data_IF_230007281560
#
_entry.id   IF_230007281560
#
_cell.length_a   1.000
_cell.length_b   1.000
_cell.length_c   1.000
_cell.angle_alpha   90.00
_cell.angle_beta   90.00
_cell.angle_gamma   90.00
#
_symmetry.space_group_name_H-M   'P 1'
#
loop_
_entity.id
_entity.type
_entity.pdbx_description
1 polymer ?
#
# COMPACT_ATOMS: atom_id res chain seq x y z
N UNK A 1 -17.21 3.74 -31.65
CA UNK A 1 -15.50 3.74 -31.33
C UNK A 1 -15.39 4.22 -29.97
N UNK A 2 -14.95 3.53 -28.72
CA UNK A 2 -14.66 4.06 -27.65
C UNK A 2 -13.57 5.05 -27.68
N UNK A 3 -13.95 6.12 -26.65
CA UNK A 3 -12.87 7.25 -26.95
C UNK A 3 -11.55 6.77 -26.78
N UNK A 4 -10.67 7.33 -27.68
CA UNK A 4 -9.51 6.98 -27.69
C UNK A 4 -8.78 8.28 -27.07
N UNK A 5 -9.53 9.07 -26.37
CA UNK A 5 -8.60 10.06 -25.59
C UNK A 5 -8.02 9.63 -24.27
N UNK A 6 -6.86 8.89 -24.33
CA UNK A 6 -5.22 8.42 -23.40
C UNK A 6 -5.12 10.43 -23.25
N UNK A 7 -6.05 11.65 -22.49
CA UNK A 7 -5.66 12.27 -21.26
C UNK A 7 -5.04 12.10 -20.08
N UNK A 8 -4.67 10.62 -19.88
CA UNK A 8 -4.33 10.35 -18.46
C UNK A 8 -3.63 9.22 -18.74
N UNK A 9 -2.42 9.24 -17.85
CA UNK A 9 -1.15 7.98 -17.81
C UNK A 9 -1.65 7.04 -17.48
N UNK A 10 -3.32 6.41 -16.92
CA UNK A 10 -4.00 5.36 -16.42
C UNK A 10 -5.56 5.21 -17.34
N UNK A 11 -5.00 3.89 -17.13
CA UNK A 11 -6.56 3.22 -18.15
C UNK A 11 -7.53 3.21 -17.19
N UNK A 12 -7.64 2.68 -15.95
CA UNK A 12 -8.88 3.18 -14.86
C UNK A 12 -9.20 4.08 -14.63
N UNK A 13 -10.20 4.15 -13.69
CA UNK A 13 -11.04 5.70 -13.82
C UNK A 13 -11.45 5.69 -12.00
N UNK A 14 -11.14 4.50 -11.83
CA UNK A 14 -11.45 3.79 -10.35
C UNK A 14 -9.99 3.56 -9.45
N UNK A 15 -10.28 4.80 -8.36
CA UNK A 15 -9.43 4.03 -7.23
C UNK A 15 -9.78 3.52 -5.91
N UNK A 16 -8.35 2.90 -4.85
CA UNK A 16 -9.14 2.23 -4.04
C UNK A 16 -9.08 3.27 -3.14
N UNK A 17 -9.97 4.15 -2.45
CA UNK A 17 -9.95 5.41 -1.24
C UNK A 17 -9.19 4.84 -0.15
N UNK A 18 -9.44 3.66 0.16
CA UNK A 18 -9.08 2.52 1.43
C UNK A 18 -8.92 1.23 1.21
N UNK A 19 -7.98 0.59 1.71
CA UNK A 19 -7.49 -0.34 1.85
C UNK A 19 -6.96 -0.48 3.44
N UNK A 20 -7.19 -1.86 3.86
CA UNK A 20 -6.45 -1.97 5.28
C UNK A 20 -7.31 -3.91 6.00
N UNK A 21 -5.88 -3.75 7.06
CA UNK A 21 -6.88 -5.26 7.15
C UNK A 21 -6.85 -5.23 8.69
N UNK A 22 -8.00 -5.43 9.64
CA UNK A 22 -8.07 -4.91 11.39
C UNK A 22 -7.11 -5.92 11.87
N UNK A 23 -6.02 -5.96 13.19
CA UNK A 23 -5.75 -6.56 13.82
C UNK A 23 -6.34 -7.24 14.60
N UNK A 24 -7.35 -6.76 15.24
CA UNK A 24 -8.21 -7.21 15.99
C UNK A 24 -9.58 -7.22 15.85
N UNK A 25 -10.39 -8.17 16.29
CA UNK A 25 -11.84 -7.63 16.12
C UNK A 25 -12.70 -6.57 16.56
N UNK A 26 -13.30 -6.29 15.80
CA UNK A 26 -14.03 -4.54 16.10
C UNK A 26 -14.35 -4.52 17.42
N UNK A 27 -13.84 -3.66 18.16
CA UNK A 27 -14.52 -3.30 19.41
C UNK A 27 -13.90 -4.39 20.71
N UNK A 28 -13.04 -5.02 20.02
CA UNK A 28 -12.43 -6.01 20.98
C UNK A 28 -11.01 -5.42 20.98
N UNK A 29 -10.01 -6.46 22.14
CA UNK A 29 -8.43 -6.60 21.66
C UNK A 29 -7.98 -7.90 21.14
N UNK A 30 -9.19 -8.86 21.03
CA UNK A 30 -9.21 -10.21 20.00
C UNK A 30 -8.13 -10.25 19.14
N UNK A 31 -7.32 -10.89 19.17
CA UNK A 31 -6.31 -10.55 17.61
C UNK A 31 -7.23 -11.60 16.83
N UNK A 32 -7.36 -10.83 15.47
CA UNK A 32 -8.02 -11.62 14.40
C UNK A 32 -6.70 -12.13 13.64
N UNK A 33 -5.58 -11.28 13.41
CA UNK A 33 -4.76 -11.49 12.55
C UNK A 33 -3.11 -11.66 13.18
N UNK A 34 -2.28 -12.02 12.85
CA UNK A 34 -0.98 -11.78 13.43
C UNK A 34 -0.40 -10.38 12.71
N UNK A 35 0.60 -9.42 13.41
CA UNK A 35 1.34 -8.48 12.48
C UNK A 35 1.45 -8.80 11.26
N UNK A 36 2.43 -10.33 11.30
CA UNK A 36 3.10 -10.93 9.70
C UNK A 36 1.68 -10.86 8.29
N UNK A 37 0.55 -11.67 9.30
CA UNK A 37 -0.65 -11.88 8.69
C UNK A 37 -1.00 -10.43 7.87
N UNK A 38 -1.19 -9.45 8.36
CA UNK A 38 -1.78 -7.98 8.23
C UNK A 38 -0.87 -7.09 7.17
N UNK A 39 0.96 -7.85 7.17
CA UNK A 39 2.21 -7.41 6.28
C UNK A 39 2.24 -8.22 5.27
N UNK A 40 1.64 -9.42 5.33
CA UNK A 40 1.46 -10.79 3.91
C UNK A 40 -0.13 -10.40 3.35
N UNK A 41 -1.04 -9.58 4.11
CA UNK A 41 -2.65 -9.44 3.16
C UNK A 41 -2.10 -8.16 2.77
N UNK A 42 -1.65 -7.33 3.41
CA UNK A 42 -1.02 -5.73 2.61
C UNK A 42 -0.11 -5.83 1.24
N UNK A 43 0.86 -6.88 1.60
CA UNK A 43 1.66 -7.00 0.06
C UNK A 43 0.66 -7.37 -1.36
N UNK A 44 -0.33 -8.47 -0.63
CA UNK A 44 -1.01 -9.34 -1.90
C UNK A 44 -2.38 -7.76 -2.07
N UNK A 45 -2.58 -7.34 -1.44
CA UNK A 45 -3.74 -6.28 -1.82
C UNK A 45 -2.87 -5.21 -2.20
N UNK A 46 -1.65 -4.20 -2.19
CA UNK A 46 -1.04 -3.78 -3.35
C UNK A 46 -0.73 -4.53 -4.70
N UNK A 47 -0.65 -5.62 -4.69
CA UNK A 47 -0.25 -6.57 -5.82
C UNK A 47 -1.37 -6.17 -6.89
N UNK A 48 -2.46 -6.97 -6.20
CA UNK A 48 -3.22 -7.10 -7.08
C UNK A 48 -4.00 -5.74 -7.35
N UNK A 49 -3.88 -4.23 -6.88
CA UNK A 49 -4.46 -3.32 -7.44
C UNK A 49 -3.38 -2.85 -8.06
N UNK A 50 -2.09 -3.29 -8.38
CA UNK A 50 -0.99 -2.59 -9.33
C UNK A 50 -1.05 -3.93 -10.82
N UNK A 51 -1.70 -4.61 -9.91
CA UNK A 51 -1.75 -5.66 -11.63
C UNK A 51 -3.01 -5.62 -11.96
N UNK A 52 -3.92 -4.66 -11.35
CA UNK A 52 -5.24 -4.50 -11.90
C UNK A 52 -4.92 -3.07 -12.82
N UNK A 53 -3.93 -2.61 -12.70
CA UNK A 53 -3.86 -0.85 -13.21
C UNK A 53 -4.90 -0.05 -12.59
N UNK A 54 -4.49 0.32 -11.15
CA UNK A 54 -5.39 0.86 -10.73
C UNK A 54 -4.42 2.18 -9.93
N UNK A 55 -4.94 3.49 -10.20
CA UNK A 55 -4.02 4.65 -10.64
C UNK A 55 -3.51 5.15 -9.30
N UNK A 56 -4.46 4.34 -8.21
CA UNK A 56 -4.40 5.12 -6.85
C UNK A 56 -4.49 4.18 -5.71
N UNK A 57 -4.52 3.66 -4.46
CA UNK A 57 -4.81 3.23 -3.65
C UNK A 57 -4.48 3.40 -2.37
N UNK A 58 -4.60 4.26 -1.06
CA UNK A 58 -4.60 4.62 0.03
C UNK A 58 -4.72 3.76 1.19
N UNK A 59 -3.84 3.70 1.82
CA UNK A 59 -4.02 2.64 3.08
C UNK A 59 -4.54 3.33 4.62
N UNK A 60 -5.22 3.00 4.76
CA UNK A 60 -5.98 3.10 6.10
C UNK A 60 -4.99 2.78 7.27
N UNK A 61 -4.55 2.69 8.21
CA UNK A 61 -3.85 4.15 8.10
C UNK A 61 -2.70 4.08 8.93
N UNK A 62 -1.94 5.48 8.90
CA UNK A 62 -0.74 5.35 9.75
C UNK A 62 -0.67 5.27 11.21
N UNK A 63 -1.59 6.38 11.82
CA UNK A 63 -1.68 6.58 13.08
C UNK A 63 -3.48 6.12 13.87
N UNK A 64 -3.58 5.57 14.78
CA UNK A 64 -4.27 5.00 15.11
C UNK A 64 -5.62 6.40 15.68
N UNK A 65 -6.99 6.74 15.00
CA UNK A 65 -7.86 7.86 14.70
C UNK A 65 -9.32 6.90 15.26
N UNK A 66 -9.58 5.63 15.04
CA UNK A 66 -10.32 5.23 15.66
C UNK A 66 -10.82 4.26 16.90
N UNK A 67 -9.42 4.64 17.45
CA UNK A 67 -9.35 4.11 19.08
C UNK A 67 -10.77 4.47 19.72
N UNK A 68 -11.14 4.19 20.96
CA UNK A 68 -12.09 4.58 21.94
C UNK A 68 -10.67 6.32 22.73
N UNK A 69 -11.89 7.05 23.37
CA UNK A 69 -11.21 7.86 24.14
C UNK A 69 -10.20 7.15 24.89
N UNK A 70 -9.09 8.00 25.20
CA UNK A 70 -8.06 7.19 25.96
C UNK A 70 -6.81 5.78 25.27
N UNK A 71 -7.42 5.61 24.09
CA UNK A 71 -6.83 4.40 23.35
C UNK A 71 -6.47 3.19 23.77
N UNK A 72 -7.79 3.01 24.43
CA UNK A 72 -7.86 1.35 25.56
C UNK A 72 -8.40 0.06 24.40
N UNK A 73 -8.82 0.48 23.27
CA UNK A 73 -9.38 -0.12 22.21
C UNK A 73 -8.72 0.09 21.03
N UNK A 74 -7.55 -0.44 20.46
CA UNK A 74 -7.08 -0.12 19.16
C UNK A 74 -7.59 -0.17 18.00
N UNK A 75 -8.08 -0.10 16.75
CA UNK A 75 -8.81 0.07 16.04
C UNK A 75 -7.91 -1.38 15.21
N UNK A 76 -6.90 -1.39 15.67
CA UNK A 76 -6.10 -2.34 15.13
C UNK A 76 -5.46 -2.23 13.30
N UNK A 77 -5.61 -1.08 12.65
CA UNK A 77 -5.52 -0.62 11.49
C UNK A 77 -4.19 0.24 11.35
N UNK A 78 -3.71 0.62 12.00
CA UNK A 78 -2.55 1.74 12.61
C UNK A 78 -1.25 1.26 12.08
N UNK A 79 -0.34 1.79 10.99
CA UNK A 79 1.28 1.22 10.87
C UNK A 79 2.14 1.63 11.78
N UNK A 80 1.77 2.77 12.48
CA UNK A 80 2.34 3.23 13.96
C UNK A 80 1.33 3.16 15.36
N UNK A 81 2.17 2.17 16.03
CA UNK A 81 0.97 2.18 17.19
C UNK A 81 1.25 3.67 18.05
N UNK A 82 0.33 3.50 19.32
CA UNK A 82 0.57 4.49 20.29
C UNK A 82 1.96 4.34 21.16
N UNK A 83 2.16 3.38 20.76
CA UNK A 83 4.01 3.30 21.43
C UNK A 83 4.56 3.77 20.54
N UNK A 84 4.79 3.94 19.60
CA UNK A 84 5.61 4.54 18.24
C UNK A 84 6.17 3.65 17.50
N UNK A 85 5.64 2.50 17.96
CA UNK A 85 6.35 0.93 17.17
C UNK A 85 5.47 0.84 16.00
N UNK A 86 6.38 0.89 14.45
CA UNK A 86 6.23 0.53 13.39
C UNK A 86 6.04 -0.98 13.33
N UNK A 87 4.97 -1.23 12.84
CA UNK A 87 4.24 -2.41 12.48
C UNK A 87 4.75 -3.17 11.11
N UNK A 88 4.65 -4.61 11.13
CA UNK A 88 5.35 -5.31 9.85
C UNK A 88 4.77 -4.71 8.43
N UNK A 89 3.56 -4.02 8.58
CA UNK A 89 2.82 -3.51 7.38
C UNK A 89 3.25 -2.06 7.11
N UNK A 90 3.57 -1.44 8.13
CA UNK A 90 4.66 -0.44 7.49
C UNK A 90 5.52 -0.40 6.85
N UNK A 91 6.47 -1.58 7.13
CA UNK A 91 8.10 -2.05 6.39
C UNK A 91 7.42 -1.93 5.04
N UNK A 92 6.08 -2.50 4.90
CA UNK A 92 5.95 -3.03 3.45
C UNK A 92 5.83 -1.90 2.51
N UNK A 93 5.39 -0.72 3.17
CA UNK A 93 4.91 0.62 2.11
C UNK A 93 5.74 1.60 2.60
N UNK A 94 7.10 1.24 3.59
CA UNK A 94 8.60 2.31 3.39
C UNK A 94 9.15 1.38 2.14
N UNK A 95 9.56 -0.17 2.31
CA UNK A 95 10.20 -0.33 1.50
C UNK A 95 10.01 -0.58 -0.11
N UNK A 96 8.80 -0.57 -0.40
CA UNK A 96 8.16 -0.23 -1.56
C UNK A 96 8.63 1.32 -1.88
N UNK A 97 8.50 2.09 -0.79
CA UNK A 97 8.61 3.19 -1.16
C UNK A 97 9.86 3.61 -2.31
N UNK A 98 10.73 3.09 -0.77
CA UNK A 98 12.33 3.15 -1.66
C UNK A 98 12.56 2.77 -2.55
N UNK A 99 12.21 1.37 -3.04
CA UNK A 99 12.68 0.63 -4.02
C UNK A 99 11.78 1.43 -5.28
N UNK A 100 10.55 2.13 -5.38
CA UNK A 100 9.89 3.10 -6.26
C UNK A 100 11.03 3.90 -6.56
N UNK A 101 11.49 4.61 -5.74
CA UNK A 101 12.31 6.07 -6.09
C UNK A 101 14.01 5.43 -6.28
N UNK A 102 14.50 4.52 -5.74
CA UNK A 102 15.79 3.47 -6.67
C UNK A 102 15.39 3.44 -8.08
N UNK A 103 14.01 2.71 -8.34
CA UNK A 103 13.87 2.18 -9.86
C UNK A 103 13.68 3.70 -10.71
N UNK A 104 13.06 4.64 -10.08
CA UNK A 104 12.78 6.05 -10.91
C UNK A 104 14.31 7.18 -11.04
N UNK A 105 14.69 6.81 -10.13
CA UNK A 105 16.35 7.02 -10.29
C UNK A 105 17.32 6.75 -11.28
N UNK A 106 17.06 5.16 -11.32
CA UNK A 106 17.65 4.48 -12.37
C UNK A 106 17.60 4.62 -13.65
N UNK A 107 15.92 4.52 -13.55
CA UNK A 107 15.32 5.18 -15.17
C UNK A 107 15.91 6.53 -15.71
N UNK A 108 15.73 7.56 -14.75
CA UNK A 108 16.19 8.68 -14.91
C UNK A 108 17.71 8.86 -15.31
N UNK A 109 18.75 8.09 -14.62
CA UNK A 109 20.06 8.25 -14.87
C UNK A 109 20.29 7.31 -16.77
N UNK A 110 20.18 6.21 -16.60
CA UNK A 110 20.19 5.20 -17.97
C UNK A 110 19.72 5.58 -19.15
N UNK A 111 17.97 5.73 -19.10
CA UNK A 111 17.44 6.19 -19.87
C UNK A 111 17.03 7.40 -20.31
N UNK A 112 17.43 8.52 -19.34
CA UNK A 112 17.37 10.14 -19.68
C UNK A 112 15.67 10.33 -19.68
N UNK A 113 14.78 9.68 -18.59
CA UNK A 113 13.17 9.80 -18.86
C UNK A 113 12.75 8.90 -17.68
N UNK A 114 11.61 9.48 -16.74
CA UNK A 114 10.51 8.36 -16.38
C UNK A 114 10.74 6.90 -16.89
N UNK A 115 10.34 5.88 -15.89
CA UNK A 115 9.16 4.98 -16.03
C UNK A 115 8.30 4.90 -16.68
N UNK A 116 7.52 4.05 -17.86
CA UNK A 116 6.29 4.54 -18.09
C UNK A 116 5.48 3.81 -17.10
N UNK A 117 4.34 3.83 -17.20
CA UNK A 117 3.29 3.15 -16.41
C UNK A 117 3.67 1.65 -16.40
N UNK A 118 3.56 0.70 -17.22
CA UNK A 118 3.85 -0.51 -17.61
C UNK A 118 5.79 -0.60 -17.23
N UNK A 119 6.27 -0.11 -17.42
CA UNK A 119 7.86 -0.83 -16.39
C UNK A 119 7.73 -0.43 -15.25
N UNK A 120 7.09 0.50 -14.29
CA UNK A 120 6.85 0.85 -13.31
C UNK A 120 6.36 -0.26 -12.45
N UNK A 121 4.68 -0.51 -13.21
CA UNK A 121 4.37 -1.40 -12.89
C UNK A 121 4.38 -3.39 -12.65
N UNK A 122 5.70 -3.05 -13.70
CA UNK A 122 6.18 -4.94 -13.74
C UNK A 122 7.05 -4.99 -12.74
N UNK A 123 8.33 -4.03 -12.42
CA UNK A 123 8.92 -4.09 -11.45
C UNK A 123 8.37 -3.98 -9.81
N UNK A 124 7.37 -2.78 -10.17
CA UNK A 124 6.85 -2.87 -8.45
C UNK A 124 6.34 -4.16 -8.11
N UNK A 125 5.43 -4.95 -9.09
CA UNK A 125 4.84 -6.47 -9.04
C UNK A 125 6.15 -7.39 -8.18
N UNK A 126 7.28 -7.23 -8.53
CA UNK A 126 8.48 -8.50 -8.03
C UNK A 126 9.08 -7.88 -6.86
N UNK A 127 8.90 -6.76 -6.59
CA UNK A 127 9.27 -6.24 -5.44
C UNK A 127 8.02 -6.93 -3.83
N UNK A 128 6.97 -6.57 -4.23
CA UNK A 128 5.77 -7.04 -3.60
C UNK A 128 5.83 -8.91 -3.42
N UNK A 129 6.39 -9.26 -4.30
CA UNK A 129 6.47 -10.48 -4.53
C UNK A 129 7.51 -11.19 -3.93
N UNK A 130 8.85 -10.74 -3.75
CA UNK A 130 10.19 -10.96 -3.47
C UNK A 130 10.63 -11.05 -1.77
N UNK A 131 9.48 -11.01 -1.09
CA UNK A 131 9.41 -10.61 0.07
C UNK A 131 8.91 -11.90 1.16
#
# INVERSE_FOLDING_TARGET
MPPTDKKYPWDKRVFIGEYGFRRYHRGTQKIAITADQQAEFTRTAAAAALSWGCPFALYWQIYDNESDEGGENPSGLALINRNQQKQPAYLVHKNFYRRANDFIDRCRSDFKRNPTQAEFREEALKWLQSE
#
